data_IF_213549171616
#
_entry.id   IF_213549171616
#
_cell.length_a   1.000
_cell.length_b   1.000
_cell.length_c   1.000
_cell.angle_alpha   90.00
_cell.angle_beta   90.00
_cell.angle_gamma   90.00
#
_symmetry.space_group_name_H-M   'P 1'
#
loop_
_entity.id
_entity.type
_entity.pdbx_description
1 polymer ?
#
# COMPACT_ATOMS: atom_id res chain seq x y z
N UNK A 1 -14.41 -14.96 24.09
CA UNK A 1 -13.97 -16.23 23.55
C UNK A 1 -13.80 -15.36 21.77
N UNK A 2 -12.80 -15.22 21.25
CA UNK A 2 -12.29 -14.44 19.95
C UNK A 2 -12.67 -15.86 18.61
N UNK A 3 -13.76 -15.33 18.03
CA UNK A 3 -14.51 -15.97 17.03
C UNK A 3 -13.82 -15.76 15.74
N UNK A 4 -13.68 -16.23 14.62
CA UNK A 4 -13.01 -16.36 13.54
C UNK A 4 -13.26 -15.27 12.50
N UNK A 5 -14.47 -14.57 12.57
CA UNK A 5 -15.02 -13.71 12.21
C UNK A 5 -13.87 -12.24 12.39
N UNK A 6 -13.91 -12.11 13.85
CA UNK A 6 -12.82 -11.17 14.38
C UNK A 6 -11.52 -10.70 13.80
N UNK A 7 -10.91 -12.27 14.05
CA UNK A 7 -9.79 -12.60 13.42
C UNK A 7 -9.47 -11.72 11.25
N UNK A 8 -10.82 -11.77 10.85
CA UNK A 8 -10.84 -11.54 9.54
C UNK A 8 -11.10 -10.21 9.52
N UNK A 9 -11.97 -9.91 10.11
CA UNK A 9 -11.67 -8.51 10.72
C UNK A 9 -10.75 -7.64 10.56
N UNK A 10 -10.24 -8.10 11.72
CA UNK A 10 -8.56 -7.18 12.12
C UNK A 10 -7.74 -7.37 11.07
N UNK A 11 -7.70 -8.61 10.49
CA UNK A 11 -6.75 -9.08 9.70
C UNK A 11 -7.00 -7.76 8.19
N UNK A 12 -8.04 -8.00 7.71
CA UNK A 12 -8.39 -7.27 6.85
C UNK A 12 -8.46 -5.35 7.00
N UNK A 13 -8.50 -4.78 8.14
CA UNK A 13 -8.14 -3.56 8.76
C UNK A 13 -6.68 -3.48 8.77
N UNK A 14 -6.16 -4.27 9.00
CA UNK A 14 -4.02 -4.27 8.99
C UNK A 14 -4.05 -4.06 7.47
N UNK A 15 -4.52 -5.29 6.13
CA UNK A 15 -4.01 -5.05 5.46
C UNK A 15 -4.20 -4.08 4.63
N UNK A 16 -5.69 -3.32 4.59
CA UNK A 16 -5.98 -2.16 4.30
C UNK A 16 -5.25 -0.88 4.80
N UNK A 17 -4.68 -0.76 6.04
CA UNK A 17 -4.26 0.10 6.63
C UNK A 17 -2.46 0.43 5.84
N UNK A 18 -2.04 -0.92 5.99
CA UNK A 18 -0.57 -1.54 5.39
C UNK A 18 -0.71 -0.87 3.44
N UNK A 19 -2.05 -0.85 2.80
CA UNK A 19 -1.58 -0.53 1.58
C UNK A 19 -1.86 1.16 1.64
N UNK A 20 -2.70 1.52 2.05
CA UNK A 20 -2.57 3.24 2.48
C UNK A 20 -1.37 3.85 2.63
N UNK A 21 -0.60 3.18 3.57
CA UNK A 21 0.76 3.81 4.18
C UNK A 21 1.81 3.56 3.17
N UNK A 22 1.62 1.98 2.50
CA UNK A 22 2.67 1.67 1.19
C UNK A 22 2.19 2.75 -0.39
N UNK A 23 0.82 3.35 -0.53
CA UNK A 23 0.68 4.25 -1.24
C UNK A 23 1.15 5.70 -1.10
N UNK A 24 1.06 5.86 0.13
CA UNK A 24 1.78 7.25 0.37
C UNK A 24 3.51 7.70 0.67
N UNK A 25 3.83 6.08 1.71
CA UNK A 25 5.41 6.28 1.01
C UNK A 25 5.87 6.09 -0.12
N UNK A 26 5.50 6.04 -1.24
CA UNK A 26 5.76 5.41 -2.37
C UNK A 26 5.52 6.62 -3.51
N UNK A 27 4.13 7.48 -3.54
CA UNK A 27 3.59 8.54 -3.69
C UNK A 27 5.06 9.64 -3.49
N UNK A 28 5.00 9.89 -1.87
CA UNK A 28 5.75 11.27 -1.55
C UNK A 28 7.65 10.87 -1.54
N UNK A 29 7.98 9.41 -1.83
CA UNK A 29 9.43 8.82 -2.63
C UNK A 29 9.68 9.55 -3.65
N UNK A 30 8.44 9.25 -4.76
CA UNK A 30 8.53 9.91 -6.07
C UNK A 30 8.19 11.10 -6.12
N UNK A 31 7.92 12.15 -5.34
CA UNK A 31 7.51 13.49 -5.38
C UNK A 31 5.96 13.70 -5.99
N UNK A 32 4.97 12.60 -5.76
CA UNK A 32 3.68 12.70 -6.69
C UNK A 32 2.87 13.20 -5.46
N UNK A 33 1.62 14.29 -5.70
CA UNK A 33 0.96 14.35 -5.11
C UNK A 33 -0.13 13.06 -4.37
N UNK A 34 -0.42 12.98 -3.44
CA UNK A 34 -1.48 11.91 -3.10
C UNK A 34 -2.93 12.15 -3.40
N UNK A 35 -3.08 13.71 -3.73
CA UNK A 35 -4.41 13.89 -3.82
C UNK A 35 -5.30 13.49 -5.19
N UNK A 36 -3.86 13.15 -6.25
CA UNK A 36 -4.42 12.73 -7.45
C UNK A 36 -4.45 11.82 -7.62
N UNK A 37 -4.15 10.92 -6.73
CA UNK A 37 -4.06 9.55 -6.50
C UNK A 37 -5.36 8.79 -5.53
N UNK A 38 -6.40 9.57 -5.66
CA UNK A 38 -7.60 8.90 -4.86
C UNK A 38 -7.72 7.68 -5.22
N UNK A 39 -8.15 7.49 -6.35
CA UNK A 39 -8.96 6.35 -7.10
C UNK A 39 -8.14 5.34 -7.03
N UNK A 40 -6.83 5.31 -6.94
CA UNK A 40 -6.23 4.32 -7.20
C UNK A 40 -6.71 2.54 -6.63
N UNK A 41 -6.37 1.56 -7.38
CA UNK A 41 -7.14 0.40 -7.16
C UNK A 41 -6.11 -0.12 -6.18
N UNK A 42 -6.63 -1.10 -5.68
CA UNK A 42 -5.30 -2.02 -4.30
C UNK A 42 -4.55 -2.75 -5.47
N UNK A 43 -4.89 -3.02 -6.25
CA UNK A 43 -3.84 -3.76 -7.50
C UNK A 43 -3.02 -2.82 -7.92
N UNK A 44 -3.00 -1.45 -8.19
CA UNK A 44 -1.99 -0.27 -8.76
C UNK A 44 -1.38 -0.37 -7.65
N UNK A 45 -1.88 -0.15 -6.18
CA UNK A 45 -0.79 0.51 -5.42
C UNK A 45 0.08 -0.68 -4.85
N UNK A 46 -0.03 -2.24 -5.24
CA UNK A 46 0.71 -3.06 -5.06
C UNK A 46 1.66 -3.41 -6.06
N UNK A 47 1.28 -3.26 -7.45
CA UNK A 47 2.05 -2.74 -8.25
C UNK A 47 3.43 -1.96 -8.39
N UNK A 48 2.89 -0.51 -8.50
CA UNK A 48 3.77 0.40 -8.12
C UNK A 48 4.84 0.87 -6.92
N UNK A 49 4.26 -0.11 -5.81
CA UNK A 49 5.31 -0.45 -4.72
C UNK A 49 6.19 -1.12 -5.11
N UNK A 50 5.61 -2.53 -5.55
CA UNK A 50 7.23 -3.05 -6.33
C UNK A 50 7.97 -2.58 -7.10
N UNK A 51 7.48 -2.07 -8.10
CA UNK A 51 8.20 -1.41 -9.16
C UNK A 51 9.49 -0.11 -8.69
N UNK A 52 8.88 0.57 -7.55
CA UNK A 52 9.42 1.41 -6.77
C UNK A 52 10.61 0.92 -6.09
N UNK A 53 10.12 -0.31 -5.37
CA UNK A 53 11.26 -1.56 -4.36
C UNK A 53 12.38 -2.13 -5.20
N UNK A 54 11.80 -2.06 -6.68
CA UNK A 54 12.82 -2.94 -7.74
C UNK A 54 13.64 -1.66 -8.39
N UNK A 55 13.21 -0.76 -8.55
CA UNK A 55 13.96 0.71 -8.90
C UNK A 55 15.29 1.20 -7.66
N UNK A 56 14.52 0.86 -6.49
CA UNK A 56 15.53 0.87 -5.34
C UNK A 56 16.59 -0.08 -5.60
N UNK A 57 16.80 -1.16 -5.56
CA UNK A 57 17.29 -2.28 -5.48
C UNK A 57 18.31 -2.15 -7.03
N UNK A 58 17.91 -1.82 -7.95
CA UNK A 58 18.83 -0.99 -8.72
C UNK A 58 19.26 0.03 -9.03
N UNK A 59 19.44 0.52 -7.94
CA UNK A 59 20.06 2.06 -7.68
C UNK A 59 21.63 1.82 -6.65
N UNK A 60 21.12 0.35 -5.94
CA UNK A 60 22.60 -0.16 -5.18
C UNK A 60 23.42 -0.72 -6.21
#
# INVERSE_FOLDING_TARGET
QWSKPVMEKRRRERINRSLEELKRLVLEAQHRDCSRYTKLEKADILEMTVKHLRTLQSQQ
#
